data_IF_685490090226
#
_entry.id   IF_685490090226
#
_cell.length_a   1.000
_cell.length_b   1.000
_cell.length_c   1.000
_cell.angle_alpha   90.00
_cell.angle_beta   90.00
_cell.angle_gamma   90.00
#
_symmetry.space_group_name_H-M   'P 1'
#
loop_
_entity.id
_entity.type
_entity.pdbx_description
1 polymer ?
#
# COMPACT_ATOMS: atom_id res chain seq x y z
N UNK A 1 26.39 -8.15 12.38
CA UNK A 1 25.63 -7.97 10.61
C UNK A 1 25.11 -7.18 10.83
N UNK A 2 24.62 -6.33 11.07
CA UNK A 2 23.04 -5.32 11.13
C UNK A 2 22.67 -4.99 9.81
N UNK A 3 21.84 -5.59 9.65
CA UNK A 3 21.39 -6.13 8.10
C UNK A 3 19.95 -4.73 8.46
N UNK A 4 20.23 -3.82 8.13
CA UNK A 4 19.21 -2.77 7.83
C UNK A 4 18.92 -2.82 6.65
N UNK A 5 18.33 -3.99 5.93
CA UNK A 5 16.90 -3.44 4.28
C UNK A 5 16.93 -2.37 5.22
N UNK A 6 16.77 -1.23 4.74
CA UNK A 6 15.94 0.15 5.02
C UNK A 6 14.32 -0.28 3.62
N UNK A 7 13.43 -1.02 3.80
CA UNK A 7 12.63 -1.53 2.97
C UNK A 7 12.01 0.28 2.90
N UNK A 8 12.61 0.69 1.61
CA UNK A 8 12.00 1.89 1.03
C UNK A 8 10.48 2.09 1.59
N UNK A 9 9.53 2.75 2.26
CA UNK A 9 8.68 2.74 2.87
C UNK A 9 8.10 4.11 2.43
N UNK A 10 7.20 4.31 1.49
CA UNK A 10 6.18 5.58 1.38
C UNK A 10 4.77 5.72 1.38
N UNK A 11 4.29 6.88 2.63
CA UNK A 11 2.97 6.85 2.28
C UNK A 11 2.75 7.39 1.07
N UNK A 12 1.63 6.90 0.52
CA UNK A 12 0.99 7.64 -0.76
C UNK A 12 -0.32 8.70 -0.54
N UNK A 13 -1.25 8.01 0.79
CA UNK A 13 -2.77 8.58 1.02
C UNK A 13 -3.17 8.03 2.43
N UNK A 14 -3.21 8.84 3.49
CA UNK A 14 -3.72 8.39 4.50
C UNK A 14 -5.12 9.80 4.95
N UNK A 15 -5.96 9.06 5.55
CA UNK A 15 -6.98 9.86 5.97
C UNK A 15 -6.94 10.23 7.39
N UNK A 16 -7.15 11.32 7.92
CA UNK A 16 -6.90 11.68 9.55
C UNK A 16 -8.02 10.94 10.80
N UNK A 17 -8.96 11.25 9.86
CA UNK A 17 -10.33 10.55 11.20
C UNK A 17 -10.38 9.14 11.17
N UNK A 18 -10.08 8.42 10.17
CA UNK A 18 -10.57 6.99 10.18
C UNK A 18 -9.16 5.98 10.69
N UNK A 19 -8.03 6.50 10.02
CA UNK A 19 -6.47 5.92 10.60
C UNK A 19 -6.65 4.81 8.90
N UNK A 20 -7.05 5.84 7.69
CA UNK A 20 -6.78 4.52 6.50
C UNK A 20 -5.67 5.19 5.74
N UNK A 21 -4.88 4.13 5.29
CA UNK A 21 -3.75 4.59 4.86
C UNK A 21 -3.64 3.47 3.90
N UNK A 22 -2.30 4.46 2.78
CA UNK A 22 -2.00 3.04 1.82
C UNK A 22 -1.02 4.06 1.92
N UNK A 23 0.30 3.01 1.49
CA UNK A 23 1.30 2.68 1.84
C UNK A 23 2.16 2.01 0.71
N UNK A 24 3.84 1.87 0.15
CA UNK A 24 4.00 0.73 -0.56
C UNK A 24 5.77 0.59 0.03
N UNK A 25 5.98 -0.52 0.06
CA UNK A 25 7.45 -0.77 0.50
C UNK A 25 8.20 -1.55 -0.90
N UNK A 26 9.84 -0.92 -1.04
CA UNK A 26 10.29 -1.95 -1.97
C UNK A 26 11.11 -3.20 -1.15
N UNK A 27 10.52 -4.38 -1.98
CA UNK A 27 11.13 -5.47 -1.22
C UNK A 27 11.85 -6.41 -2.46
N UNK A 28 12.85 -7.29 -2.19
CA UNK A 28 13.70 -7.86 -3.16
C UNK A 28 12.78 -8.46 -4.35
N UNK A 29 11.72 -8.60 -4.53
CA UNK A 29 11.00 -9.17 -5.65
C UNK A 29 10.04 -7.70 -6.77
N UNK A 30 10.39 -6.44 -5.81
CA UNK A 30 9.61 -5.43 -6.49
C UNK A 30 8.65 -4.59 -5.53
N UNK A 31 7.97 -3.92 -5.55
CA UNK A 31 7.26 -2.94 -4.70
C UNK A 31 5.69 -3.83 -4.17
N UNK A 32 5.48 -3.54 -3.03
CA UNK A 32 4.38 -4.45 -2.35
C UNK A 32 3.36 -3.26 -1.84
N UNK A 33 2.38 -2.94 -2.34
CA UNK A 33 1.47 -1.74 -2.02
C UNK A 33 0.42 -2.05 -0.75
N UNK A 34 0.40 -1.91 0.29
CA UNK A 34 -0.64 -1.76 1.69
C UNK A 34 -1.28 -1.17 2.01
N UNK A 35 -2.80 -1.28 1.72
CA UNK A 35 -3.77 -0.95 2.49
C UNK A 35 -4.24 -1.06 3.71
N UNK A 36 -4.35 0.32 4.71
CA UNK A 36 -4.88 -0.39 6.24
C UNK A 36 -6.00 0.68 6.70
N UNK A 37 -7.16 -0.82 6.74
CA UNK A 37 -8.76 -0.25 6.97
C UNK A 37 -8.90 -0.46 8.16
N UNK A 38 -8.11 -0.10 9.05
CA UNK A 38 -8.04 0.08 10.68
C UNK A 38 -8.16 -1.10 11.47
N UNK A 39 -8.90 -2.46 11.18
CA UNK A 39 -8.20 -3.74 11.30
C UNK A 39 -7.94 -4.64 10.60
N UNK A 40 -7.71 -4.30 9.27
CA UNK A 40 -7.28 -5.16 8.55
C UNK A 40 -6.46 -4.27 7.05
N UNK A 41 -5.58 -5.21 7.00
CA UNK A 41 -4.42 -4.66 5.54
C UNK A 41 -4.24 -5.61 5.01
N UNK A 42 -4.05 -4.89 3.62
CA UNK A 42 -4.38 -5.86 2.54
C UNK A 42 -3.15 -5.65 1.94
N UNK A 43 -2.39 -6.22 1.52
CA UNK A 43 -1.61 -6.45 0.84
C UNK A 43 -1.40 -6.80 -0.96
N UNK A 44 -0.73 -6.15 -1.86
CA UNK A 44 -0.82 -6.40 -2.99
C UNK A 44 0.71 -6.56 -3.85
N UNK A 45 0.62 -7.14 -4.77
CA UNK A 45 1.88 -6.72 -5.85
C UNK A 45 1.02 -5.88 -6.96
N UNK A 46 2.27 -4.93 -7.68
CA UNK A 46 2.11 -3.97 -8.59
C UNK A 46 1.25 -3.63 -9.45
N UNK A 47 0.67 -5.19 -9.97
CA UNK A 47 -0.12 -5.27 -11.04
C UNK A 47 -1.86 -5.77 -10.45
N UNK A 48 -2.23 -6.86 -9.18
CA UNK A 48 -2.95 -6.00 -8.13
C UNK A 48 -3.85 -5.13 -7.71
N UNK A 49 -2.62 -4.05 -7.58
CA UNK A 49 -2.47 -2.72 -6.85
C UNK A 49 -3.01 -1.70 -8.16
N UNK A 50 -3.08 -1.81 -9.49
CA UNK A 50 -3.44 -1.00 -10.29
C UNK A 50 -4.92 -1.55 -10.72
N UNK A 51 -4.78 -2.70 -10.87
CA UNK A 51 -6.23 -3.10 -11.49
C UNK A 51 -7.35 -2.73 -9.65
N UNK A 52 -7.16 -2.79 -8.76
CA UNK A 52 -7.47 -2.56 -7.44
C UNK A 52 -8.18 -1.07 -7.45
N UNK A 53 -7.10 0.42 -7.75
CA UNK A 53 -6.94 1.34 -8.29
C UNK A 53 -7.71 1.96 -9.23
N UNK A 54 -8.20 1.10 -10.12
CA UNK A 54 -8.88 1.19 -11.47
C UNK A 54 -10.04 1.05 -11.11
N UNK A 55 -10.22 -0.04 -10.71
CA UNK A 55 -11.91 -0.80 -9.84
C UNK A 55 -12.44 0.24 -8.84
N UNK A 56 -11.78 0.82 -8.05
CA UNK A 56 -12.27 1.62 -6.50
C UNK A 56 -12.43 3.43 -7.52
N UNK A 57 -11.84 3.77 -8.00
CA UNK A 57 -11.81 4.86 -9.30
C UNK A 57 -12.65 4.83 -9.58
N UNK A 58 -13.11 3.56 -10.35
CA UNK A 58 -14.54 3.76 -11.21
C UNK A 58 -15.56 3.74 -10.45
N UNK A 59 -15.49 2.83 -9.19
CA UNK A 59 -16.86 2.84 -8.48
C UNK A 59 -17.19 3.76 -7.47
N UNK A 60 -16.64 5.05 -7.31
CA UNK A 60 -16.43 6.13 -6.90
C UNK A 60 -16.80 7.02 -7.76
N UNK A 61 -17.41 7.05 -9.12
CA UNK A 61 -17.94 7.96 -9.80
C UNK A 61 -19.11 8.10 -9.82
#
# INVERSE_FOLDING_TARGET
MNQNHDSETEVLAETEESGFAVWRSMEEDGYVYHIELGGITLHMAPEEWEEFASLIASAAA
#
